data_IF_418104981920
#
_entry.id   IF_418104981920
#
_cell.length_a   1.000
_cell.length_b   1.000
_cell.length_c   1.000
_cell.angle_alpha   90.00
_cell.angle_beta   90.00
_cell.angle_gamma   90.00
#
_symmetry.space_group_name_H-M   'P 1'
#
loop_
_entity.id
_entity.type
_entity.pdbx_description
1 polymer ?
#
# COMPACT_ATOMS: atom_id res chain seq x y z
N UNK A 1 -19.97 -8.49 6.06
CA UNK A 1 -19.47 -9.42 7.51
C UNK A 1 -19.17 -11.14 7.29
N UNK A 2 -19.56 -11.89 6.01
CA UNK A 2 -18.85 -13.08 6.66
C UNK A 2 -17.40 -12.98 6.25
N UNK A 3 -16.89 -12.41 5.62
CA UNK A 3 -15.71 -12.09 5.51
C UNK A 3 -14.83 -11.56 6.86
N UNK A 4 -15.18 -10.77 7.70
CA UNK A 4 -15.11 -10.72 9.01
C UNK A 4 -15.41 -11.99 10.01
N UNK A 5 -16.29 -12.73 9.87
CA UNK A 5 -16.41 -13.98 10.74
C UNK A 5 -15.33 -14.76 9.85
N UNK A 6 -15.26 -15.38 8.90
CA UNK A 6 -14.20 -16.09 8.11
C UNK A 6 -13.03 -15.84 8.74
N UNK A 7 -12.39 -14.33 8.84
CA UNK A 7 -11.24 -14.06 9.23
C UNK A 7 -11.13 -13.90 10.60
N UNK A 8 -12.52 -14.07 11.69
CA UNK A 8 -11.85 -14.15 12.56
C UNK A 8 -11.71 -16.06 12.96
N UNK A 9 -12.43 -16.74 12.87
CA UNK A 9 -12.81 -18.32 12.80
C UNK A 9 -10.96 -18.73 12.09
N UNK A 10 -10.11 -18.01 10.90
CA UNK A 10 -8.93 -18.24 10.62
C UNK A 10 -7.96 -17.62 11.73
N UNK A 11 -7.92 -16.80 12.25
CA UNK A 11 -7.19 -15.92 13.25
C UNK A 11 -6.79 -17.27 14.68
N UNK A 12 -8.60 -17.63 15.10
CA UNK A 12 -8.69 -18.54 15.87
C UNK A 12 -8.11 -19.89 15.71
N UNK A 13 -7.21 -20.33 14.24
CA UNK A 13 -7.15 -21.70 13.79
C UNK A 13 -8.17 -22.57 13.80
N UNK A 14 -9.89 -22.22 13.69
CA UNK A 14 -10.73 -22.98 13.37
C UNK A 14 -10.58 -23.34 12.07
N UNK A 15 -10.00 -22.79 10.90
CA UNK A 15 -10.46 -22.70 9.67
C UNK A 15 -8.94 -22.60 8.86
N UNK A 16 -8.63 -23.23 8.09
CA UNK A 16 -7.25 -23.12 7.05
C UNK A 16 -7.94 -21.84 6.54
N UNK A 17 -6.39 -21.69 5.76
CA UNK A 17 -6.41 -20.42 5.03
C UNK A 17 -7.49 -20.59 3.52
N UNK A 18 -7.33 -21.61 2.54
CA UNK A 18 -8.43 -21.93 1.64
C UNK A 18 -9.62 -21.64 2.23
N UNK A 19 -9.98 -21.64 3.29
CA UNK A 19 -11.66 -21.65 3.39
C UNK A 19 -11.61 -20.31 3.54
N UNK A 20 -10.80 -19.57 3.92
CA UNK A 20 -10.74 -18.09 4.39
C UNK A 20 -10.71 -17.47 2.74
N UNK A 21 -9.87 -18.27 2.10
CA UNK A 21 -9.62 -17.14 0.16
C UNK A 21 -10.73 -17.90 -0.33
N UNK A 22 -11.45 -18.81 0.30
CA UNK A 22 -13.13 -19.17 -0.75
C UNK A 22 -13.97 -18.36 -0.30
N UNK A 23 -14.45 -17.88 0.80
CA UNK A 23 -14.89 -16.80 1.01
C UNK A 23 -14.72 -15.19 0.72
N UNK A 24 -13.11 -14.95 0.64
CA UNK A 24 -12.84 -13.38 -0.20
C UNK A 24 -13.29 -13.82 -1.37
N UNK A 25 -12.60 -15.10 -2.04
CA UNK A 25 -13.61 -15.49 -3.44
C UNK A 25 -15.00 -15.02 -4.20
N UNK A 26 -15.32 -15.31 -3.25
CA UNK A 26 -16.97 -15.39 -3.38
C UNK A 26 -17.29 -13.93 -3.18
N UNK A 27 -17.13 -13.44 -1.90
CA UNK A 27 -17.40 -11.90 -1.63
C UNK A 27 -16.90 -11.34 -2.67
N UNK A 28 -15.94 -11.38 -3.57
CA UNK A 28 -15.68 -10.57 -4.17
C UNK A 28 -15.66 -10.65 -5.61
N UNK A 29 -16.58 -11.86 -5.64
CA UNK A 29 -17.24 -12.23 -6.90
C UNK A 29 -18.63 -11.35 -7.24
N UNK A 30 -18.85 -11.54 -5.66
CA UNK A 30 -20.52 -11.19 -5.75
C UNK A 30 -20.36 -9.28 -5.49
N UNK A 31 -18.80 -8.44 -5.01
CA UNK A 31 -18.64 -7.48 -5.68
C UNK A 31 -18.64 -6.35 -6.78
N UNK A 32 -17.79 -7.79 -7.80
CA UNK A 32 -18.12 -7.16 -9.18
C UNK A 32 -19.43 -7.40 -9.94
N UNK A 33 -19.99 -8.35 -9.46
CA UNK A 33 -20.85 -8.34 -9.96
C UNK A 33 -22.23 -6.88 -10.20
N UNK A 34 -21.58 -6.10 -8.78
CA UNK A 34 -22.63 -5.49 -8.12
C UNK A 34 -22.10 -3.93 -9.00
N UNK A 35 -19.89 -3.80 -8.89
CA UNK A 35 -19.84 -2.85 -9.78
C UNK A 35 -19.80 -2.95 -11.26
N UNK A 36 -20.29 -3.93 -11.80
CA UNK A 36 -20.87 -4.33 -13.18
C UNK A 36 -22.13 -3.73 -13.35
N UNK A 37 -23.49 -3.72 -12.53
CA UNK A 37 -24.67 -4.39 -12.66
C UNK A 37 -24.76 -2.25 -12.01
N UNK A 38 -24.06 -1.71 -11.54
CA UNK A 38 -24.05 -0.21 -11.54
C UNK A 38 -23.10 0.73 -12.91
N UNK A 39 -22.72 -0.03 -13.70
CA UNK A 39 -21.98 0.32 -14.84
C UNK A 39 -20.81 1.01 -14.97
N UNK A 40 -20.02 0.51 -13.81
CA UNK A 40 -18.46 0.58 -13.61
C UNK A 40 -17.70 -0.57 -14.82
N UNK A 41 -16.93 0.50 -15.22
CA UNK A 41 -16.06 -0.06 -16.80
C UNK A 41 -14.68 -0.53 -15.92
N UNK A 42 -14.48 -0.12 -15.27
CA UNK A 42 -13.17 -0.57 -14.08
C UNK A 42 -13.76 -1.36 -13.37
N UNK A 43 -13.70 -2.50 -12.74
CA UNK A 43 -14.09 -2.77 -11.76
C UNK A 43 -12.74 -3.76 -10.78
N UNK A 44 -13.21 -3.21 -9.03
CA UNK A 44 -11.94 -3.86 -8.35
C UNK A 44 -11.95 -5.19 -7.34
N UNK A 45 -11.43 -5.58 -6.33
CA UNK A 45 -11.26 -6.51 -5.62
C UNK A 45 -12.04 -6.03 -4.33
N UNK A 46 -12.39 -4.65 -3.65
CA UNK A 46 -12.59 -3.97 -2.68
C UNK A 46 -11.80 -4.25 -1.57
N UNK A 47 -10.35 -4.13 -2.16
CA UNK A 47 -9.23 -4.59 -0.88
C UNK A 47 -9.92 -5.76 0.17
N UNK A 48 -10.76 -6.73 -0.28
CA UNK A 48 -11.58 -7.53 1.16
C UNK A 48 -10.30 -8.63 1.47
N UNK A 49 -9.35 -8.92 0.94
CA UNK A 49 -8.06 -9.73 1.38
C UNK A 49 -7.44 -8.73 2.56
N UNK A 50 -7.57 -7.54 2.32
CA UNK A 50 -6.39 -6.92 2.81
C UNK A 50 -7.09 -7.02 4.54
N UNK A 51 -5.99 -6.90 5.14
CA UNK A 51 -6.20 -6.36 6.91
C UNK A 51 -5.85 -4.48 7.18
N UNK A 52 -5.03 -4.82 6.57
CA UNK A 52 -4.02 -3.20 6.62
C UNK A 52 -3.84 -2.64 4.72
N UNK A 53 -4.28 -1.57 4.61
CA UNK A 53 -4.55 -0.93 3.04
C UNK A 53 -3.48 -0.99 2.66
N UNK A 54 -1.99 -0.61 3.44
CA UNK A 54 -0.80 -0.39 2.98
C UNK A 54 0.41 -2.04 3.01
N UNK A 55 0.13 -2.54 4.60
CA UNK A 55 1.20 -3.19 5.52
C UNK A 55 1.16 -4.37 4.15
N UNK A 56 -0.04 -4.80 3.85
CA UNK A 56 -0.58 -6.02 3.71
C UNK A 56 0.40 -6.49 2.16
N UNK A 57 0.28 -5.13 1.56
CA UNK A 57 0.78 -5.16 0.23
C UNK A 57 2.52 -4.91 0.33
N UNK A 58 3.05 -3.73 1.21
CA UNK A 58 4.60 -3.78 1.44
C UNK A 58 4.87 -5.18 2.09
N UNK A 59 4.52 -6.38 2.63
CA UNK A 59 4.63 -7.20 3.08
C UNK A 59 5.20 -8.19 2.12
N UNK A 60 4.83 -8.08 0.83
CA UNK A 60 5.31 -8.55 -0.40
C UNK A 60 6.69 -8.23 -0.89
N UNK A 61 7.18 -7.24 -0.46
CA UNK A 61 8.96 -6.95 -0.53
C UNK A 61 9.70 -7.92 0.16
N UNK A 62 10.45 -7.79 -0.17
CA UNK A 62 11.82 -8.57 0.30
C UNK A 62 12.87 -7.41 1.45
N UNK A 63 13.16 -7.49 2.65
CA UNK A 63 13.63 -6.62 3.25
C UNK A 63 13.07 -5.36 4.31
N UNK A 64 11.42 -5.72 4.03
CA UNK A 64 10.41 -5.41 4.71
C UNK A 64 9.58 -5.70 6.24
N UNK A 65 9.35 -5.82 6.79
CA UNK A 65 8.62 -6.04 8.23
C UNK A 65 8.06 -5.45 8.36
N UNK A 66 7.18 -5.12 9.90
CA UNK A 66 6.43 -4.44 10.73
C UNK A 66 6.49 -5.00 12.00
N UNK A 67 6.53 -3.53 12.54
CA UNK A 67 6.44 -3.57 14.00
C UNK A 67 4.93 -3.48 14.71
N UNK A 68 4.99 -4.06 15.62
CA UNK A 68 3.38 -3.52 16.42
C UNK A 68 3.74 -2.23 18.05
N UNK A 69 3.01 -1.43 17.50
CA UNK A 69 2.74 -0.57 18.75
C UNK A 69 1.34 0.10 19.31
N UNK A 70 1.56 -0.06 20.70
CA UNK A 70 0.89 0.98 21.39
C UNK A 70 0.60 2.08 20.96
N UNK A 71 -0.36 3.30 20.35
CA UNK A 71 -0.39 4.61 20.52
C UNK A 71 -1.97 4.92 20.56
N UNK A 72 -1.81 6.33 21.50
CA UNK A 72 -2.79 6.92 21.84
C UNK A 72 -3.46 7.53 20.81
N UNK A 73 -4.56 7.43 20.42
CA UNK A 73 -5.18 8.26 19.03
C UNK A 73 -6.92 8.23 19.14
N UNK A 74 -6.65 9.56 19.39
CA UNK A 74 -8.59 10.15 19.15
C UNK A 74 -9.15 9.82 20.21
N UNK A 75 -8.08 9.89 21.80
CA UNK A 75 -8.74 9.78 23.12
C UNK A 75 -8.56 7.70 22.88
N UNK A 76 -8.28 7.33 22.47
CA UNK A 76 -8.08 5.67 23.09
C UNK A 76 -6.84 4.99 22.68
N UNK A 77 -6.40 3.81 23.35
CA UNK A 77 -5.44 3.37 23.28
C UNK A 77 -5.37 2.54 21.49
N UNK A 78 -4.42 1.92 21.00
CA UNK A 78 -4.87 1.62 19.73
C UNK A 78 -3.71 0.77 19.39
N UNK A 79 -3.84 -0.73 19.08
CA UNK A 79 -2.36 -1.48 18.75
C UNK A 79 -2.67 -1.10 17.44
N UNK A 80 -1.56 -0.49 16.67
CA UNK A 80 -1.02 -0.22 15.58
C UNK A 80 0.04 -0.64 15.03
N UNK A 81 0.50 -1.22 13.81
CA UNK A 81 1.35 -2.07 13.13
C UNK A 81 1.65 -0.92 12.09
N UNK A 82 2.91 -0.59 11.84
CA UNK A 82 3.73 0.36 10.84
C UNK A 82 5.23 -0.51 10.43
N UNK A 83 5.21 -0.28 9.35
CA UNK A 83 6.36 -0.75 8.41
C UNK A 83 8.06 -0.47 8.79
N UNK A 84 8.80 -1.36 8.91
CA UNK A 84 10.21 -1.17 9.35
C UNK A 84 11.13 -2.06 7.93
N UNK A 85 12.64 -1.18 8.09
CA UNK A 85 13.22 -1.50 6.80
C UNK A 85 14.38 -2.18 7.83
N UNK A 86 14.44 -3.92 7.52
CA UNK A 86 15.31 -4.54 8.14
C UNK A 86 16.18 -5.58 7.13
N UNK A 87 16.42 -5.51 5.93
CA UNK A 87 17.10 -5.85 4.74
C UNK A 87 17.10 -5.18 4.00
N UNK A 88 17.46 -5.51 2.61
CA UNK A 88 17.74 -5.01 1.58
C UNK A 88 15.95 -5.10 0.88
N UNK A 89 15.78 -3.87 0.40
CA UNK A 89 14.33 -4.18 -0.18
C UNK A 89 14.52 -4.33 -1.74
N UNK A 90 13.68 -5.28 -1.73
CA UNK A 90 13.26 -6.02 -3.34
C UNK A 90 12.38 -6.71 -3.79
N UNK A 91 11.99 -7.20 -4.86
CA UNK A 91 10.58 -7.68 -5.28
C UNK A 91 11.29 -8.80 -6.51
N UNK A 92 10.79 -9.84 -5.81
CA UNK A 92 10.74 -11.06 -6.62
C UNK A 92 10.40 -12.02 -7.29
N UNK A 93 9.49 -11.50 -8.41
CA UNK A 93 8.59 -11.78 -9.16
C UNK A 93 8.38 -13.47 -9.66
N UNK A 94 9.48 -14.43 -9.42
CA UNK A 94 9.61 -16.15 -8.90
C UNK A 94 8.64 -16.58 -7.79
N UNK A 95 8.34 -15.54 -6.65
CA UNK A 95 7.87 -15.77 -5.44
C UNK A 95 6.15 -15.52 -5.92
N UNK A 96 6.02 -17.07 -5.00
CA UNK A 96 4.10 -16.51 -4.44
C UNK A 96 4.08 -15.50 -3.99
N UNK A 97 2.92 -14.58 -4.71
CA UNK A 97 2.83 -13.04 -4.07
C UNK A 97 1.27 -13.69 -4.09
N UNK A 98 0.72 -13.12 -2.60
CA UNK A 98 -0.60 -13.18 -2.64
C UNK A 98 -1.73 -11.91 -3.07
N UNK A 99 -0.93 -10.52 -3.32
CA UNK A 99 -1.41 -9.69 -4.36
C UNK A 99 -1.76 -10.00 -5.87
N UNK A 100 -0.32 -10.87 -6.19
CA UNK A 100 -0.68 -11.57 -7.24
C UNK A 100 -1.68 -12.59 -7.80
N UNK A 101 -2.04 -13.55 -6.87
CA UNK A 101 -3.33 -13.73 -6.62
C UNK A 101 -4.45 -13.50 -6.77
N UNK A 102 -4.30 -11.99 -6.11
CA UNK A 102 -6.10 -11.58 -5.92
C UNK A 102 -5.77 -10.59 -7.17
N UNK A 103 -4.59 -10.46 -7.89
CA UNK A 103 -4.83 -9.86 -9.29
C UNK A 103 -5.90 -10.80 -10.30
N UNK A 104 -5.06 -11.95 -10.22
CA UNK A 104 -5.15 -12.98 -11.26
C UNK A 104 -7.00 -13.28 -11.38
N UNK A 105 -7.41 -13.71 -10.15
CA UNK A 105 -9.02 -13.63 -9.41
C UNK A 105 -9.56 -12.63 -10.28
N UNK A 106 -9.12 -11.02 -9.79
CA UNK A 106 -9.77 -10.01 -10.26
C UNK A 106 -10.23 -10.26 -11.24
N UNK A 107 -9.10 -10.16 -12.18
CA UNK A 107 -8.97 -9.75 -13.78
C UNK A 107 -9.87 -11.20 -14.31
N UNK A 108 -9.90 -12.12 -14.25
CA UNK A 108 -10.97 -13.40 -14.57
C UNK A 108 -12.36 -12.79 -13.76
N UNK A 109 -12.31 -12.56 -12.97
CA UNK A 109 -13.87 -12.39 -12.52
C UNK A 109 -14.27 -10.93 -13.50
N UNK A 110 -13.86 -9.93 -13.83
CA UNK A 110 -13.99 -8.81 -14.58
C UNK A 110 -14.34 -9.59 -16.02
N UNK A 111 -12.96 -10.67 -16.90
CA UNK A 111 -13.25 -10.95 -18.39
C UNK A 111 -15.04 -11.31 -18.14
N UNK A 112 -15.73 -12.01 -17.23
CA UNK A 112 -16.42 -13.01 -17.53
C UNK A 112 -18.06 -12.09 -17.49
N UNK A 113 -17.91 -10.22 -17.36
CA UNK A 113 -18.31 -9.39 -17.83
C UNK A 113 -18.24 -8.36 -19.24
N UNK A 114 -16.86 -8.70 -19.56
CA UNK A 114 -16.44 -8.16 -20.47
C UNK A 114 -16.23 -6.52 -19.95
N UNK A 115 -15.51 -6.48 -18.69
CA UNK A 115 -14.93 -5.02 -18.21
C UNK A 115 -13.71 -5.33 -18.00
N UNK A 116 -13.02 -4.28 -17.60
CA UNK A 116 -11.43 -4.09 -17.76
C UNK A 116 -11.34 -4.02 -15.26
N UNK A 117 -10.25 -4.92 -15.07
CA UNK A 117 -9.75 -4.84 -13.73
C UNK A 117 -8.90 -3.08 -13.61
N UNK A 118 -8.74 -2.86 -12.28
CA UNK A 118 -8.21 -2.27 -11.66
C UNK A 118 -7.62 -2.58 -10.72
N UNK A 119 -5.97 -2.69 -10.16
CA UNK A 119 -5.80 -2.99 -9.73
C UNK A 119 -5.08 -1.57 -8.52
N UNK A 120 -5.32 -1.79 -7.18
CA UNK A 120 -5.24 -0.72 -6.25
C UNK A 120 -3.77 -1.15 -5.21
N UNK A 121 -2.96 -0.20 -5.43
CA UNK A 121 -1.55 -0.70 -4.13
C UNK A 121 -1.07 0.50 -3.82
N UNK A 122 -0.60 0.45 -2.17
CA UNK A 122 -0.16 1.30 -1.32
C UNK A 122 0.94 2.47 -2.36
N UNK A 123 1.07 3.58 -1.90
CA UNK A 123 2.43 4.35 -2.74
C UNK A 123 3.73 3.63 -2.05
N UNK A 124 4.97 3.87 -2.32
CA UNK A 124 6.23 3.52 -2.00
C UNK A 124 6.78 4.30 -0.89
N UNK A 125 6.21 5.65 -0.46
CA UNK A 125 6.56 6.84 0.27
C UNK A 125 6.45 6.10 1.08
N UNK A 126 5.36 5.03 1.57
CA UNK A 126 4.74 4.39 2.65
C UNK A 126 5.62 3.84 3.62
N UNK A 127 6.79 3.32 3.02
CA UNK A 127 7.84 2.77 3.73
C UNK A 127 8.44 3.49 4.21
N UNK A 128 9.32 4.46 3.96
CA UNK A 128 9.64 5.95 3.89
C UNK A 128 8.86 6.21 5.67
N UNK A 129 7.74 7.15 5.59
CA UNK A 129 6.82 7.33 6.55
C UNK A 129 6.82 6.09 7.53
N UNK A 130 6.47 5.51 7.36
CA UNK A 130 5.99 4.14 8.62
C UNK A 130 8.27 4.28 9.56
N UNK A 131 9.08 3.83 8.35
CA UNK A 131 10.20 3.95 9.27
C UNK A 131 10.88 5.02 9.76
N UNK A 132 11.53 6.10 8.80
CA UNK A 132 12.03 6.82 9.06
C UNK A 132 11.15 7.99 9.72
N UNK A 133 9.99 8.59 9.60
CA UNK A 133 8.98 9.42 10.27
C UNK A 133 7.82 8.98 11.54
N UNK A 134 7.53 7.52 11.18
CA UNK A 134 6.75 7.48 12.73
C UNK A 134 7.04 6.67 13.21
N UNK A 135 8.12 6.08 13.09
CA UNK A 135 9.32 4.74 14.23
C UNK A 135 10.25 6.12 15.02
N UNK A 136 10.62 6.60 13.73
CA UNK A 136 11.57 7.95 14.06
C UNK A 136 12.79 7.20 13.82
N UNK A 137 13.13 6.10 13.46
CA UNK A 137 14.32 5.26 13.36
C UNK A 137 15.54 5.75 12.31
N UNK A 138 16.83 6.26 12.07
CA UNK A 138 17.24 7.09 11.47
C UNK A 138 18.62 5.97 10.80
N UNK A 139 18.51 4.86 11.00
CA UNK A 139 19.30 3.72 10.29
C UNK A 139 18.54 2.74 10.25
N UNK A 140 19.18 1.74 9.30
CA UNK A 140 18.47 0.45 9.15
C UNK A 140 19.77 -0.58 8.83
N UNK A 141 19.09 -1.86 9.10
CA UNK A 141 20.57 -2.98 9.43
C UNK A 141 20.95 -2.93 8.06
N UNK A 142 20.50 -3.21 7.02
CA UNK A 142 20.82 -3.38 5.82
C UNK A 142 22.13 -2.14 5.12
N UNK A 143 21.00 -0.62 5.02
CA UNK A 143 21.58 0.75 4.61
C UNK A 143 22.53 1.36 5.32
N UNK A 144 22.47 0.94 6.75
CA UNK A 144 22.68 2.22 7.57
C UNK A 144 21.92 3.15 7.25
N UNK A 145 23.12 4.71 7.71
CA UNK A 145 21.98 5.89 7.27
C UNK A 145 22.36 6.26 5.70
N UNK A 146 22.33 5.47 4.46
CA UNK A 146 22.85 5.64 2.71
C UNK A 146 21.00 5.80 2.87
N UNK A 147 20.51 7.05 3.21
CA UNK A 147 18.88 7.35 2.05
C UNK A 147 18.48 7.23 0.70
N UNK A 148 20.02 7.76 0.32
CA UNK A 148 19.80 7.25 -1.50
C UNK A 148 19.92 5.79 -1.97
N UNK A 149 20.64 5.10 -1.32
CA UNK A 149 20.36 3.36 -1.07
C UNK A 149 18.93 3.02 -1.35
N UNK A 150 18.18 3.29 -0.16
CA UNK A 150 16.84 3.01 0.51
C UNK A 150 16.16 3.49 -0.90
N UNK A 151 16.04 4.80 -1.26
CA UNK A 151 15.26 5.45 -2.33
C UNK A 151 15.28 4.81 -3.60
N UNK A 152 16.45 4.21 -3.91
CA UNK A 152 16.71 3.68 -4.95
C UNK A 152 16.01 2.56 -5.09
N UNK A 153 16.28 1.09 -3.98
CA UNK A 153 15.86 -0.20 -4.48
C UNK A 153 14.96 -0.07 -3.78
N UNK A 154 13.74 1.03 -2.78
CA UNK A 154 12.25 1.16 -2.96
C UNK A 154 11.92 1.51 -4.32
N UNK A 155 12.49 2.47 -5.12
CA UNK A 155 12.02 2.37 -6.45
C UNK A 155 12.05 1.66 -7.07
N UNK A 156 13.46 0.57 -7.67
CA UNK A 156 13.32 -0.60 -8.46
C UNK A 156 12.46 -1.79 -7.54
N UNK A 157 12.31 -1.80 -6.47
CA UNK A 157 11.35 -2.82 -6.05
C UNK A 157 10.26 -2.91 -6.92
N UNK A 158 9.41 -1.24 -6.63
CA UNK A 158 8.04 -1.28 -7.40
C UNK A 158 8.23 -1.26 -8.60
N UNK A 159 9.45 -0.70 -9.23
CA UNK A 159 9.61 -1.26 -10.95
C UNK A 159 9.20 -2.75 -11.08
N UNK A 160 9.63 -3.29 -10.74
CA UNK A 160 9.72 -5.20 -10.96
C UNK A 160 7.86 -5.41 -10.45
N UNK A 161 7.79 -5.09 -9.45
CA UNK A 161 6.62 -5.48 -8.74
C UNK A 161 5.55 -4.94 -10.32
N UNK A 162 5.42 -3.55 -10.48
CA UNK A 162 4.68 -3.21 -11.49
C UNK A 162 4.80 -3.86 -13.23
N UNK A 163 6.46 -3.88 -13.03
CA UNK A 163 6.03 -5.14 -13.99
C UNK A 163 5.43 -6.74 -14.33
N UNK A 164 5.73 -6.79 -12.89
CA UNK A 164 4.92 -8.51 -12.64
C UNK A 164 3.63 -7.84 -13.19
N UNK A 165 2.90 -7.09 -13.05
CA UNK A 165 1.34 -6.85 -12.65
C UNK A 165 0.99 -6.93 -14.10
N UNK A 166 2.06 -6.33 -14.96
CA UNK A 166 2.07 -5.88 -16.35
C UNK A 166 2.33 -7.15 -17.46
N UNK A 167 2.77 -7.86 -16.98
CA UNK A 167 3.09 -9.71 -17.36
C UNK A 167 1.69 -10.26 -17.22
N UNK A 168 1.29 -10.54 -16.22
CA UNK A 168 0.42 -11.01 -15.54
C UNK A 168 -1.05 -10.28 -16.27
N UNK A 169 -0.76 -9.19 -17.31
CA UNK A 169 -2.15 -8.45 -18.19
C UNK A 169 -2.71 -7.55 -17.54
N UNK A 170 -2.20 -6.93 -16.17
CA UNK A 170 -2.50 -5.53 -15.87
C UNK A 170 -1.93 -4.49 -16.40
N UNK A 171 -3.08 -3.61 -17.01
CA UNK A 171 -3.28 -2.13 -17.60
C UNK A 171 -3.17 -1.24 -16.70
N UNK A 172 -4.30 -1.11 -15.91
CA UNK A 172 -4.82 0.27 -14.66
C UNK A 172 -4.22 -0.40 -13.50
N UNK A 173 -2.92 0.14 -13.10
CA UNK A 173 -2.67 0.42 -11.41
C UNK A 173 -3.16 2.07 -10.81
N UNK A 174 -4.02 2.06 -9.99
CA UNK A 174 -3.91 3.24 -8.85
C UNK A 174 -3.29 2.70 -7.57
N UNK A 175 -2.11 3.95 -7.47
CA UNK A 175 -0.77 4.05 -6.23
C UNK A 175 -1.87 4.80 -5.47
N UNK A 176 -2.12 4.24 -4.18
CA UNK A 176 -2.72 4.48 -3.04
C UNK A 176 -1.84 5.22 -2.21
N UNK A 177 -1.66 6.83 -2.33
CA UNK A 177 -0.07 7.55 -1.83
C UNK A 177 -0.48 8.16 -0.61
N UNK A 178 -1.11 8.01 0.24
CA UNK A 178 -1.36 9.04 1.69
C UNK A 178 -0.21 9.89 2.11
N UNK A 179 1.09 9.56 1.71
CA UNK A 179 2.20 9.86 2.31
C UNK A 179 2.25 11.57 2.02
N UNK A 180 2.01 12.27 1.04
CA UNK A 180 2.08 13.29 0.65
C UNK A 180 1.22 14.38 1.91
N UNK A 181 0.27 13.27 2.55
CA UNK A 181 -0.78 14.61 3.13
C UNK A 181 0.10 14.84 4.96
N UNK A 182 0.89 13.81 4.79
CA UNK A 182 1.63 13.84 6.63
C UNK A 182 2.38 15.63 5.80
N UNK A 183 2.52 15.56 5.27
CA UNK A 183 3.46 16.84 5.19
C UNK A 183 2.91 18.48 4.41
N UNK A 184 1.36 18.36 4.62
CA UNK A 184 0.51 19.63 4.96
C UNK A 184 -0.10 19.38 6.56
N UNK A 185 0.45 18.77 7.36
CA UNK A 185 -0.34 19.26 8.19
C UNK A 185 0.98 19.66 9.35
N UNK A 186 1.10 20.22 10.07
CA UNK A 186 1.82 21.59 10.54
C UNK A 186 2.27 20.07 11.89
N UNK A 187 1.53 19.78 12.43
CA UNK A 187 2.16 18.72 13.81
C UNK A 187 2.55 18.24 13.50
N UNK A 188 2.58 17.12 12.29
CA UNK A 188 3.41 16.31 11.74
C UNK A 188 4.88 16.39 10.81
N UNK A 189 4.91 17.99 10.26
CA UNK A 189 6.14 18.89 9.67
C UNK A 189 7.04 19.14 10.82
N UNK A 190 6.32 19.28 11.91
CA UNK A 190 7.33 19.96 13.61
C UNK A 190 7.67 18.61 14.08
N UNK A 191 7.01 17.71 14.12
CA UNK A 191 7.69 15.88 14.49
C UNK A 191 8.84 15.95 13.79
N UNK A 192 8.76 15.63 12.34
CA UNK A 192 9.85 15.56 11.42
C UNK A 192 11.21 16.62 11.20
N UNK A 193 10.57 17.64 11.68
CA UNK A 193 11.91 18.98 11.77
C UNK A 193 12.86 18.19 13.41
N UNK A 194 12.05 18.03 14.40
CA UNK A 194 12.43 17.54 15.43
C UNK A 194 13.22 16.11 15.35
N UNK A 195 13.37 15.50 14.27
CA UNK A 195 13.65 14.49 14.10
C UNK A 195 15.55 14.83 13.10
N UNK A 196 15.23 15.69 12.75
CA UNK A 196 16.37 16.87 12.09
C UNK A 196 16.04 16.53 10.79
N UNK A 197 14.87 16.60 10.24
CA UNK A 197 14.78 16.10 8.31
C UNK A 197 13.97 17.40 8.30
N UNK A 198 14.22 18.25 7.35
CA UNK A 198 13.31 19.38 7.04
C UNK A 198 11.57 18.45 6.02
N UNK A 199 11.19 20.06 5.69
CA UNK A 199 9.56 19.46 5.10
C UNK A 199 10.43 19.15 3.77
N UNK A 200 10.98 20.00 3.06
CA UNK A 200 11.71 20.38 1.87
C UNK A 200 12.08 18.67 1.57
N UNK A 201 13.66 18.17 2.39
CA UNK A 201 13.93 17.08 2.27
C UNK A 201 13.26 16.17 1.80
N UNK A 202 11.99 15.96 2.78
CA UNK A 202 10.88 14.73 2.84
C UNK A 202 10.31 14.59 1.65
N UNK A 203 9.56 15.69 1.00
CA UNK A 203 9.23 16.33 -0.09
C UNK A 203 10.20 15.65 -1.35
N UNK A 204 11.30 15.65 -1.32
CA UNK A 204 12.13 15.64 -2.40
C UNK A 204 12.68 13.51 -2.52
N UNK A 205 12.68 13.31 -1.22
CA UNK A 205 12.14 12.05 -1.23
C UNK A 205 11.46 11.44 -1.98
N UNK A 206 10.16 11.61 -1.78
CA UNK A 206 8.74 11.46 -2.11
C UNK A 206 8.83 11.20 -3.70
N UNK A 207 8.99 12.57 -3.99
CA UNK A 207 9.44 12.86 -5.54
C UNK A 207 10.17 12.05 -6.19
N UNK A 208 11.47 11.42 -5.58
CA UNK A 208 12.45 11.07 -6.04
C UNK A 208 12.29 9.24 -6.04
N UNK A 209 11.48 8.86 -4.82
CA UNK A 209 10.86 7.69 -5.19
C UNK A 209 9.68 7.14 -6.05
N UNK A 210 9.02 8.09 -6.22
CA UNK A 210 7.85 8.08 -6.51
C UNK A 210 8.19 8.00 -7.83
N UNK A 211 9.10 8.72 -8.62
CA UNK A 211 9.73 8.85 -10.20
C UNK A 211 10.43 7.86 -10.47
N UNK A 212 11.07 7.63 -10.14
CA UNK A 212 11.92 6.26 -9.75
C UNK A 212 11.37 4.37 -9.81
N UNK A 213 10.13 4.62 -9.12
CA UNK A 213 9.31 3.95 -9.19
C UNK A 213 8.68 3.46 -10.92
N UNK A 214 8.20 4.39 -11.06
CA UNK A 214 7.85 4.84 -12.60
C UNK A 214 8.42 4.73 -13.43
N UNK A 215 9.68 4.79 -13.52
CA UNK A 215 10.44 5.00 -14.41
C UNK A 215 10.36 3.61 -15.06
N UNK A 216 10.41 3.47 -16.76
CA UNK A 216 10.23 2.21 -17.68
C UNK A 216 9.29 1.44 -17.69
N UNK A 217 7.97 2.34 -16.94
CA UNK A 217 6.52 1.73 -16.92
C UNK A 217 6.32 1.31 -18.69
N UNK A 218 5.83 0.03 -18.75
CA UNK A 218 4.98 0.17 -20.08
C UNK A 218 4.44 0.96 -20.96
N UNK A 219 4.55 2.01 -21.98
CA UNK A 219 3.91 2.78 -22.29
C UNK A 219 1.85 2.64 -22.23
N UNK A 220 1.55 1.28 -22.28
CA UNK A 220 0.00 1.45 -22.48
C UNK A 220 -0.36 1.22 -20.99
N UNK A 221 0.43 0.96 -19.96
CA UNK A 221 0.42 1.16 -18.64
C UNK A 221 -0.28 2.31 -17.75
N UNK A 222 -1.89 2.33 -17.73
CA UNK A 222 -1.88 3.28 -16.77
C UNK A 222 -1.42 3.29 -15.63
N UNK A 223 -1.33 4.48 -15.01
CA UNK A 223 -1.14 4.74 -13.47
C UNK A 223 -1.73 6.04 -13.30
N UNK A 224 -2.76 5.84 -12.08
CA UNK A 224 -3.15 6.97 -11.82
C UNK A 224 -2.89 6.89 -9.91
N UNK A 225 -2.75 7.92 -9.35
CA UNK A 225 -2.61 8.22 -7.87
C UNK A 225 -3.77 8.87 -6.97
N UNK A 226 -3.68 8.41 -5.97
CA UNK A 226 -5.22 8.82 -5.00
C UNK A 226 -4.03 9.21 -3.85
N UNK A 227 -4.66 10.64 -3.56
CA UNK A 227 -4.24 11.60 -2.28
C UNK A 227 -5.57 11.61 -1.18
N UNK A 228 -5.25 11.48 -0.37
CA UNK A 228 -6.55 11.56 0.50
C UNK A 228 -6.29 12.40 2.02
N UNK A 229 -6.79 12.84 2.68
CA UNK A 229 -6.04 13.44 4.06
C UNK A 229 -5.97 12.28 5.41
N UNK A 230 -6.03 10.98 4.95
CA UNK A 230 -6.62 9.57 5.69
C UNK A 230 -7.66 9.67 6.34
N UNK A 231 -7.81 8.51 6.81
CA UNK A 231 -9.10 7.96 7.20
C UNK A 231 -8.59 7.20 8.82
N UNK A 232 -8.77 7.43 9.99
CA UNK A 232 -8.78 6.46 11.01
C UNK A 232 -10.53 6.71 11.83
N UNK A 233 -10.78 5.01 11.32
CA UNK A 233 -12.14 4.77 11.92
C UNK A 233 -13.35 6.38 12.06
N UNK A 234 -13.24 6.80 10.95
CA UNK A 234 -14.16 7.49 10.49
C UNK A 234 -13.86 9.24 10.60
N UNK A 235 -12.52 9.54 11.22
CA UNK A 235 -12.43 10.29 11.77
C UNK A 235 -10.97 11.16 10.65
N UNK A 236 -10.65 12.38 10.01
CA UNK A 236 -9.64 12.65 9.29
C UNK A 236 -8.19 12.95 10.37
N UNK A 237 -6.74 11.89 9.27
CA UNK A 237 -6.13 11.97 10.49
C UNK A 237 -4.77 13.73 10.08
N UNK A 238 -5.25 14.17 9.12
CA UNK A 238 -4.49 15.41 8.87
C UNK A 238 -4.83 16.49 8.70
N UNK A 239 -5.11 17.42 8.97
CA UNK A 239 -5.08 19.29 8.73
C UNK A 239 -4.16 19.84 7.89
N UNK A 240 -4.82 20.62 6.82
CA UNK A 240 -3.85 21.06 5.65
C UNK A 240 -4.27 21.55 4.67
N UNK A 241 -4.08 21.90 3.60
CA UNK A 241 -4.14 22.36 2.81
C UNK A 241 -3.33 21.52 1.62
N UNK A 242 -3.28 21.81 0.17
CA UNK A 242 -2.44 20.66 -0.55
C UNK A 242 -1.60 21.66 -1.73
N UNK A 243 -2.07 23.04 -1.49
CA UNK A 243 -1.03 24.47 -1.86
C UNK A 243 -0.02 24.32 -1.15
N UNK A 244 0.49 23.65 -0.35
CA UNK A 244 1.80 23.45 0.44
C UNK A 244 2.71 22.50 -0.25
N UNK A 245 2.03 21.56 -1.43
CA UNK A 245 3.26 20.54 -1.37
C UNK A 245 2.99 20.31 -3.37
N UNK A 246 1.85 21.06 -3.94
CA UNK A 246 1.86 20.97 -5.00
C UNK A 246 3.15 21.66 -5.83
#
# INVERSE_FOLDING_TARGET
QEIKEARAKFNNNEIAYEQLRDVEDEQIAKLVAKEVQHGLKFVTDGEFRRRWWHLDWLKEFDGFTTKHLDKFINGRNNHIELGMIEGKISYDPNKAHKEMYAWDFLKNEASKYGVEAKKCISGPNMILIDHFLQLGIKDTPYYGTDIEAVIDDIGLAYQAAIRDFYNHGCRYIQIDDTSWTYMIDDTFVSKVEGLGYTKAQVLDWFVRVSTKALENRPEDMQIATHFCKGNFKGNPLFHGFYDTIA
#
